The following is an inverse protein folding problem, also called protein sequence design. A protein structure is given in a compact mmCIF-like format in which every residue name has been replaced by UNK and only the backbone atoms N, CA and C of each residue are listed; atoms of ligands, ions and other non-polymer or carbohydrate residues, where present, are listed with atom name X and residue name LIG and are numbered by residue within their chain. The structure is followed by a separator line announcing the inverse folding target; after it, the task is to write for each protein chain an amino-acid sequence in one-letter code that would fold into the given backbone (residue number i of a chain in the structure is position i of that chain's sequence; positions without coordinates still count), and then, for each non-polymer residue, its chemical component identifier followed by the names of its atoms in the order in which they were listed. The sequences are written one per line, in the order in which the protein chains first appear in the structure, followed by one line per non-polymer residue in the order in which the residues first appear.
data_IF_942377009438
#
_entry.id   IF_942377009438
#
_cell.length_a   1.000
_cell.length_b   1.000
_cell.length_c   1.000
_cell.angle_alpha   90.00
_cell.angle_beta   90.00
_cell.angle_gamma   90.00
#
_symmetry.space_group_name_H-M   'P 1'
#
loop_
_entity.id
_entity.type
_entity.pdbx_description
1 polymer ?
#
# COMPACT_ATOMS: atom_id res chain seq x y z
N UNK A 1 10.39 22.80 19.87
CA UNK A 1 9.69 21.89 19.54
C UNK A 1 8.88 21.32 17.78
N UNK A 2 7.57 22.02 17.53
CA UNK A 2 7.27 22.11 16.24
C UNK A 2 8.84 22.37 14.75
N UNK A 3 9.37 23.18 15.00
CA UNK A 3 10.48 23.18 14.23
C UNK A 3 11.59 22.12 14.52
N UNK A 4 12.36 21.56 15.37
CA UNK A 4 13.04 20.60 15.73
C UNK A 4 12.13 19.10 15.22
N UNK A 5 10.93 18.74 15.55
CA UNK A 5 10.15 17.72 14.81
C UNK A 5 10.09 17.93 13.24
N UNK A 6 9.39 19.14 12.94
CA UNK A 6 9.68 18.88 11.06
C UNK A 6 11.09 19.23 10.65
N UNK A 7 12.32 19.24 11.57
CA UNK A 7 13.84 19.38 10.70
C UNK A 7 14.03 17.44 10.70
N UNK A 8 13.77 17.18 12.09
CA UNK A 8 14.35 15.45 12.29
C UNK A 8 13.09 15.11 11.39
N UNK A 9 12.04 15.14 10.52
CA UNK A 9 11.62 13.95 9.60
C UNK A 9 11.74 14.91 8.40
N UNK A 10 12.56 16.10 7.92
CA UNK A 10 12.86 16.26 7.33
C UNK A 10 14.49 15.44 6.69
N UNK A 11 15.08 15.30 7.54
CA UNK A 11 16.12 14.45 7.76
C UNK A 11 15.85 13.15 7.44
N UNK A 12 15.01 12.37 8.36
CA UNK A 12 14.41 11.00 7.98
C UNK A 12 13.85 10.67 6.14
N UNK A 13 12.95 11.23 5.37
CA UNK A 13 12.77 11.97 4.10
C UNK A 13 13.68 11.79 3.41
N UNK A 14 14.58 12.41 3.61
CA UNK A 14 16.32 12.58 2.56
C UNK A 14 16.96 11.48 2.81
N UNK A 15 17.60 11.09 4.16
CA UNK A 15 18.10 9.60 4.02
C UNK A 15 17.25 8.23 3.60
N UNK A 16 16.24 8.24 3.98
CA UNK A 16 15.56 6.79 4.35
C UNK A 16 14.64 6.80 2.90
N UNK A 17 14.11 7.83 2.47
CA UNK A 17 13.48 7.37 0.82
C UNK A 17 14.24 6.70 -0.05
N UNK A 18 13.91 5.91 -0.49
CA UNK A 18 14.52 5.07 -1.39
C UNK A 18 14.09 4.67 -2.71
N UNK A 19 14.55 4.08 -3.56
CA UNK A 19 13.39 3.82 -5.02
C UNK A 19 12.93 2.24 -4.61
N UNK A 20 13.37 1.49 -4.04
CA UNK A 20 12.69 0.03 -3.34
C UNK A 20 12.28 0.49 -2.21
N UNK A 21 11.89 1.25 -1.16
CA UNK A 21 11.23 1.50 0.04
C UNK A 21 11.04 3.25 -0.21
N UNK A 22 10.08 3.44 -0.95
CA UNK A 22 9.94 5.14 -0.85
C UNK A 22 8.99 5.83 0.22
N UNK A 23 9.02 7.04 1.05
CA UNK A 23 8.65 7.46 2.08
C UNK A 23 7.60 8.45 0.92
N UNK A 24 6.45 8.86 1.31
CA UNK A 24 5.14 9.64 0.62
C UNK A 24 4.63 10.82 1.91
N UNK A 25 4.72 11.92 1.54
CA UNK A 25 4.10 13.06 2.48
C UNK A 25 2.69 13.29 1.86
N UNK A 26 1.39 12.90 2.93
CA UNK A 26 0.28 12.54 2.38
C UNK A 26 -0.40 14.06 3.05
N UNK A 27 -0.96 15.10 2.69
CA UNK A 27 -1.60 16.21 3.03
C UNK A 27 -2.69 15.58 3.96
N UNK A 28 -3.06 15.67 5.40
CA UNK A 28 -4.06 15.38 6.19
C UNK A 28 -4.98 16.35 6.81
N UNK A 29 -4.74 17.45 6.53
CA UNK A 29 -6.03 18.67 7.32
C UNK A 29 -7.33 17.92 6.85
N UNK A 30 -7.41 17.37 5.50
CA UNK A 30 -9.10 16.72 5.03
C UNK A 30 -9.08 15.32 4.99
N UNK A 31 -9.36 14.84 6.44
CA UNK A 31 -9.60 13.11 6.14
C UNK A 31 -9.94 12.24 4.90
N UNK A 32 -10.67 12.67 4.40
CA UNK A 32 -11.33 11.65 3.26
C UNK A 32 -10.40 11.75 2.43
N UNK A 33 -9.98 12.90 1.79
CA UNK A 33 -8.74 12.65 0.76
C UNK A 33 -7.24 12.21 1.32
N UNK A 34 -7.07 12.25 2.74
CA UNK A 34 -5.79 11.38 3.08
C UNK A 34 -5.93 10.29 2.83
N UNK A 35 -7.32 9.76 3.26
CA UNK A 35 -7.84 8.04 3.45
C UNK A 35 -7.27 7.74 1.88
N UNK A 36 -7.96 8.43 0.94
CA UNK A 36 -8.02 8.16 -0.77
C UNK A 36 -6.53 8.16 -0.92
N UNK A 37 -5.95 8.90 -0.91
CA UNK A 37 -4.12 8.92 -1.02
C UNK A 37 -3.56 7.69 -0.83
N UNK A 38 -3.89 7.22 0.49
CA UNK A 38 -3.36 6.41 1.24
C UNK A 38 -3.71 4.78 0.50
N UNK A 39 -4.41 4.66 0.27
CA UNK A 39 -5.23 3.67 -0.40
C UNK A 39 -4.99 3.62 -1.45
N UNK A 40 -4.59 4.88 -2.53
CA UNK A 40 -4.00 4.67 -3.51
C UNK A 40 -2.79 4.18 -4.08
N UNK A 41 -1.97 4.87 -3.41
CA UNK A 41 -0.74 4.54 -3.32
C UNK A 41 -0.45 2.17 -2.63
N UNK A 42 -1.23 2.13 -1.65
CA UNK A 42 -1.48 0.84 -1.15
C UNK A 42 -2.07 -0.02 -2.24
N UNK A 43 -2.97 0.41 -2.98
CA UNK A 43 -3.64 -0.83 -4.08
C UNK A 43 -2.52 -0.77 -5.79
N UNK A 44 -2.24 0.79 -5.80
CA UNK A 44 -1.02 0.76 -7.08
C UNK A 44 0.31 0.10 -6.80
N UNK A 45 0.62 0.28 -5.43
CA UNK A 45 1.60 -0.86 -5.29
C UNK A 45 1.51 -2.68 -5.32
N UNK A 46 0.42 -3.01 -4.64
CA UNK A 46 0.09 -4.02 -4.89
C UNK A 46 -0.29 -4.66 -6.69
N UNK A 47 -1.33 -3.70 -7.23
CA UNK A 47 -1.36 -3.96 -8.73
C UNK A 47 -0.08 -4.16 -9.28
N UNK A 48 1.10 -3.38 -9.23
CA UNK A 48 2.54 -3.54 -9.63
C UNK A 48 2.76 -4.73 -9.48
N UNK A 49 2.64 -5.70 -7.91
CA UNK A 49 3.52 -6.25 -7.43
C UNK A 49 2.12 -8.08 -8.46
N UNK A 50 1.44 -7.88 -8.89
CA UNK A 50 0.35 -8.76 -9.84
C UNK A 50 0.25 -9.74 -8.68
N UNK A 51 -0.02 -10.06 -7.52
CA UNK A 51 -0.39 -10.79 -6.70
C UNK A 51 -1.41 -12.05 -7.60
N UNK A 52 -1.32 -13.53 -7.59
CA UNK A 52 -1.55 -14.24 -8.19
C UNK A 52 -2.60 -14.71 -6.91
N UNK A 53 -3.85 -15.11 -7.21
CA UNK A 53 -4.86 -16.16 -6.00
C UNK A 53 -3.71 -17.60 -6.12
N UNK A 54 -3.13 -18.59 -5.59
CA UNK A 54 -3.03 -19.99 -5.69
C UNK A 54 -4.17 -20.45 -6.05
N UNK A 55 -3.43 -21.63 -6.66
CA UNK A 55 -4.63 -22.55 -7.70
C UNK A 55 -5.35 -22.90 -6.76
N UNK A 56 -6.96 -23.02 -7.13
CA UNK A 56 -8.00 -23.40 -6.38
C UNK A 56 -7.69 -25.33 -5.90
N UNK A 57 -7.81 -25.60 -4.58
CA UNK A 57 -7.69 -27.01 -4.49
C UNK A 57 -8.42 -28.26 -5.15
N UNK A 58 -7.76 -29.48 -6.10
CA UNK A 58 -8.38 -29.86 -7.22
C UNK A 58 -9.84 -30.66 -6.42
N UNK A 59 -9.81 -30.54 -4.84
CA UNK A 59 -10.93 -30.77 -4.59
C UNK A 59 -12.48 -29.82 -4.36
N UNK A 60 -12.09 -28.83 -4.27
CA UNK A 60 -12.90 -27.88 -4.40
C UNK A 60 -13.43 -27.72 -5.87
N UNK A 61 -12.39 -27.57 -6.70
CA UNK A 61 -12.64 -27.64 -8.43
C UNK A 61 -13.86 -28.67 -8.56
N UNK A 62 -13.55 -30.19 -8.00
CA UNK A 62 -14.29 -31.15 -8.69
C UNK A 62 -16.31 -31.07 -7.75
N UNK A 63 -15.99 -30.51 -6.45
CA UNK A 63 -17.46 -30.07 -6.32
C UNK A 63 -17.92 -29.14 -6.99
N UNK A 64 -17.70 -28.12 -7.37
CA UNK A 64 -17.77 -27.48 -8.34
C UNK A 64 -18.58 -27.54 -9.81
N UNK A 65 -17.93 -29.03 -9.88
CA UNK A 65 -18.06 -29.12 -11.09
C UNK A 65 -19.68 -30.54 -10.81
N UNK A 66 -19.68 -30.77 -9.81
CA UNK A 66 -21.21 -31.62 -9.72
C UNK A 66 -21.89 -30.93 -9.64
N UNK A 67 -21.94 -29.32 -8.82
CA UNK A 67 -23.12 -28.31 -9.06
C UNK A 67 -23.58 -27.64 -10.01
N UNK A 68 -22.76 -27.48 -11.09
CA UNK A 68 -23.12 -26.53 -12.32
C UNK A 68 -23.84 -27.87 -13.41
#
# INVERSE_FOLDING_TARGET
LWDDYTTAYQDVLRRCSTPHAPWYVVPADKKPVRNLLVAQVVVDTLRRMSPAHPPAEPEVLRLLEEIV
#
